data_IF_900097486569
#
_entry.id   IF_900097486569
#
_cell.length_a   1.000
_cell.length_b   1.000
_cell.length_c   1.000
_cell.angle_alpha   90.00
_cell.angle_beta   90.00
_cell.angle_gamma   90.00
#
_symmetry.space_group_name_H-M   'P 1'
#
loop_
_entity.id
_entity.type
_entity.pdbx_description
1 polymer ?
#
# COMPACT_ATOMS: atom_id res chain seq x y z
N UNK A 1 27.37 -3.66 -6.65
CA UNK A 1 28.48 -2.54 -6.38
C UNK A 1 27.95 -1.93 -4.72
N UNK A 2 28.38 -2.33 -3.72
CA UNK A 2 27.56 -2.23 -2.27
C UNK A 2 27.44 -0.57 -1.99
N UNK A 3 26.53 0.07 -1.97
CA UNK A 3 26.26 1.57 -1.42
C UNK A 3 25.98 1.01 0.14
N UNK A 4 26.64 0.91 0.98
CA UNK A 4 26.24 1.27 2.72
C UNK A 4 27.53 2.14 2.67
N UNK A 5 26.78 3.16 3.37
CA UNK A 5 27.75 4.50 4.36
C UNK A 5 27.34 5.39 3.02
N UNK A 6 26.44 6.56 3.60
CA UNK A 6 26.28 7.84 3.65
C UNK A 6 24.86 8.28 4.46
N UNK A 7 24.67 8.14 5.28
CA UNK A 7 23.54 9.09 5.70
C UNK A 7 23.98 10.74 5.59
N UNK A 8 23.79 11.10 5.03
CA UNK A 8 24.76 12.13 4.38
C UNK A 8 23.48 13.33 3.68
N UNK A 9 22.46 13.31 3.95
CA UNK A 9 21.48 14.10 3.28
C UNK A 9 19.65 14.52 4.38
N UNK A 10 20.28 14.65 5.79
CA UNK A 10 19.26 15.39 6.68
C UNK A 10 19.92 16.66 6.36
N UNK A 11 19.32 17.13 5.28
CA UNK A 11 19.74 19.05 4.84
C UNK A 11 18.40 19.33 4.24
N UNK A 12 17.48 19.91 4.42
CA UNK A 12 17.71 20.93 4.81
C UNK A 12 16.51 21.86 6.07
N UNK A 13 16.20 22.93 6.48
CA UNK A 13 15.32 23.55 7.34
C UNK A 13 14.38 22.79 8.20
N UNK A 14 15.34 22.48 9.24
CA UNK A 14 14.17 22.76 10.82
C UNK A 14 14.18 23.65 11.51
N UNK A 15 13.63 24.86 10.44
CA UNK A 15 14.00 26.03 11.36
C UNK A 15 12.31 27.04 10.92
N UNK A 16 11.76 26.22 10.24
CA UNK A 16 10.53 27.42 10.07
C UNK A 16 9.31 26.68 10.53
N UNK A 17 9.40 25.28 11.32
CA UNK A 17 8.38 24.97 12.62
C UNK A 17 7.87 25.32 13.87
N UNK A 18 9.30 25.96 14.36
CA UNK A 18 8.94 26.69 15.54
C UNK A 18 8.65 27.70 15.51
N UNK A 19 9.06 28.54 14.54
CA UNK A 19 8.86 29.98 14.21
C UNK A 19 7.48 30.67 14.11
N UNK A 20 6.63 29.50 13.62
CA UNK A 20 5.37 30.27 13.11
C UNK A 20 4.51 30.21 14.73
N UNK A 21 5.27 29.92 15.97
CA UNK A 21 4.36 30.48 16.87
C UNK A 21 4.12 31.66 17.37
N UNK A 22 4.87 32.60 16.99
CA UNK A 22 4.49 33.83 17.72
C UNK A 22 4.55 35.04 16.45
N UNK A 23 3.70 35.53 15.89
CA UNK A 23 3.02 37.04 15.65
C UNK A 23 2.19 36.81 14.06
N UNK A 24 2.00 38.15 13.75
CA UNK A 24 0.79 38.47 12.51
C UNK A 24 2.03 38.37 11.41
N UNK A 25 1.12 38.89 9.98
CA UNK A 25 2.31 38.44 8.96
C UNK A 25 3.21 39.69 8.25
N UNK A 26 3.01 40.49 9.44
CA UNK A 26 3.70 41.98 8.47
C UNK A 26 5.30 41.89 9.14
N UNK A 27 6.18 41.17 9.68
CA UNK A 27 7.45 40.81 10.37
C UNK A 27 8.27 40.42 9.60
N UNK A 28 8.07 39.98 8.49
CA UNK A 28 8.71 39.20 7.76
C UNK A 28 10.42 39.26 7.47
N UNK A 29 11.17 40.38 7.78
CA UNK A 29 12.36 40.76 7.54
C UNK A 29 13.61 41.02 8.88
N UNK A 30 13.87 39.95 8.83
CA UNK A 30 15.39 39.31 9.57
C UNK A 30 15.89 38.52 10.54
N UNK A 31 15.82 37.29 10.27
CA UNK A 31 16.66 36.18 11.04
C UNK A 31 17.78 35.48 9.81
N UNK A 32 18.93 35.82 9.56
CA UNK A 32 19.76 35.44 8.78
C UNK A 32 20.95 35.38 9.80
N UNK A 33 21.16 34.39 10.42
CA UNK A 33 22.86 34.17 11.05
C UNK A 33 22.52 33.36 12.72
N UNK A 34 22.90 32.03 11.89
CA UNK A 34 23.62 31.20 13.78
C UNK A 34 24.63 30.83 13.29
N UNK A 35 26.00 31.07 14.34
CA UNK A 35 27.06 30.29 14.27
C UNK A 35 27.13 29.38 15.19
N UNK A 36 28.58 28.55 14.49
CA UNK A 36 28.83 27.02 14.65
C UNK A 36 29.53 27.26 16.08
N UNK A 37 29.25 26.01 17.14
CA UNK A 37 29.60 25.88 18.19
C UNK A 37 30.08 24.58 17.90
N UNK A 38 30.92 23.59 18.34
CA UNK A 38 31.45 22.38 18.85
C UNK A 38 30.93 21.23 19.90
N UNK A 39 29.80 20.69 19.85
CA UNK A 39 29.37 20.05 21.21
C UNK A 39 29.57 18.65 21.48
N UNK A 40 29.88 18.17 22.59
CA UNK A 40 31.02 16.93 22.62
C UNK A 40 29.44 15.98 23.30
N UNK A 41 28.36 16.00 22.80
CA UNK A 41 27.04 14.89 22.51
C UNK A 41 27.31 13.86 22.05
N UNK A 42 26.97 12.99 22.48
CA UNK A 42 26.87 11.72 21.58
C UNK A 42 25.56 11.21 20.21
N UNK A 43 24.88 12.38 20.72
CA UNK A 43 23.40 12.72 19.76
C UNK A 43 23.49 14.58 19.61
N UNK A 44 23.14 14.50 18.62
CA UNK A 44 23.14 16.04 18.32
C UNK A 44 21.48 16.29 18.57
N UNK A 45 21.00 17.29 19.66
CA UNK A 45 19.59 17.32 20.19
C UNK A 45 19.20 18.88 20.84
N UNK A 46 18.10 19.46 20.45
CA UNK A 46 17.47 20.15 21.26
C UNK A 46 16.33 19.96 22.33
N UNK A 47 16.22 20.86 22.76
CA UNK A 47 15.43 20.90 23.88
C UNK A 47 14.06 21.83 23.85
N UNK A 48 12.72 21.62 23.78
CA UNK A 48 12.19 22.81 23.73
C UNK A 48 10.99 22.34 25.31
N UNK A 49 11.23 23.42 26.27
CA UNK A 49 10.69 23.61 27.31
C UNK A 49 8.84 24.59 27.62
N UNK A 50 8.29 25.15 28.10
CA UNK A 50 7.47 25.50 28.24
C UNK A 50 7.46 26.84 27.78
N UNK A 51 8.80 27.93 28.83
CA UNK A 51 9.26 29.18 28.58
C UNK A 51 9.65 29.66 27.26
N UNK A 52 10.43 28.78 26.54
CA UNK A 52 10.69 28.72 25.31
C UNK A 52 10.31 28.91 24.57
N UNK A 53 9.11 28.13 24.45
CA UNK A 53 7.51 28.26 23.63
C UNK A 53 6.78 29.54 23.98
N UNK A 54 6.65 29.57 25.18
CA UNK A 54 5.97 30.95 25.72
C UNK A 54 6.76 32.11 25.41
N UNK A 55 8.32 32.29 25.17
CA UNK A 55 8.53 33.49 24.72
C UNK A 55 9.41 33.04 22.83
N UNK A 56 8.81 32.89 22.45
CA UNK A 56 8.96 32.19 20.87
C UNK A 56 10.44 31.97 21.07
N UNK A 57 11.54 31.99 21.99
CA UNK A 57 13.02 31.73 21.89
C UNK A 57 13.36 30.48 21.85
N UNK A 58 13.59 29.54 21.26
CA UNK A 58 14.26 28.30 21.03
C UNK A 58 15.95 28.05 21.27
N UNK A 59 16.78 27.68 22.06
CA UNK A 59 17.86 27.28 21.96
C UNK A 59 18.56 26.37 21.04
N UNK A 60 18.97 26.55 19.84
CA UNK A 60 19.76 25.94 19.59
C UNK A 60 21.31 25.24 19.05
N UNK A 61 21.75 25.97 20.35
CA UNK A 61 23.39 25.37 20.23
C UNK A 61 23.39 24.36 19.88
N UNK A 62 22.76 23.44 20.40
CA UNK A 62 23.12 21.86 20.57
C UNK A 62 22.93 21.09 18.93
N UNK A 63 22.33 21.83 18.09
CA UNK A 63 22.11 20.61 16.70
C UNK A 63 22.99 21.84 15.52
N UNK A 64 24.12 20.68 14.48
CA UNK A 64 24.60 21.11 13.44
C UNK A 64 24.02 20.29 12.61
N UNK A 65 23.49 21.23 11.77
CA UNK A 65 22.71 20.23 10.89
C UNK A 65 23.60 19.94 9.76
N UNK A 66 25.09 20.59 9.56
CA UNK A 66 26.09 20.30 8.59
C UNK A 66 26.99 19.10 9.33
N UNK A 67 26.71 18.58 10.63
CA UNK A 67 27.82 17.88 11.40
C UNK A 67 27.98 16.15 10.80
N UNK A 68 29.02 15.45 11.13
CA UNK A 68 29.11 14.14 10.71
C UNK A 68 28.21 13.16 11.38
N UNK A 69 27.01 13.73 12.71
CA UNK A 69 26.27 12.48 13.16
C UNK A 69 24.98 12.76 12.21
N UNK A 70 24.17 11.81 11.95
CA UNK A 70 23.23 11.19 11.05
C UNK A 70 21.73 11.63 11.96
N UNK A 71 22.21 11.16 12.85
CA UNK A 71 20.87 11.02 13.97
C UNK A 71 20.71 12.62 14.67
N UNK A 72 19.46 13.24 14.45
CA UNK A 72 19.18 14.74 15.42
C UNK A 72 17.70 14.65 16.45
N UNK A 73 17.84 15.08 16.83
CA UNK A 73 16.45 15.07 17.91
C UNK A 73 16.16 16.41 18.56
N UNK A 74 14.53 16.44 18.89
CA UNK A 74 14.21 17.39 19.40
C UNK A 74 13.35 16.86 20.42
N UNK A 75 13.79 16.83 21.34
CA UNK A 75 12.70 16.92 22.41
C UNK A 75 11.94 17.95 22.90
N UNK A 76 10.44 17.83 23.13
CA UNK A 76 9.86 18.73 23.51
C UNK A 76 9.28 18.30 25.42
N UNK A 77 9.36 19.16 26.48
CA UNK A 77 8.73 19.04 27.11
C UNK A 77 7.27 18.74 27.32
N UNK A 78 6.64 17.88 28.41
CA UNK A 78 5.36 17.85 28.85
C UNK A 78 4.83 18.84 28.36
N UNK A 79 4.82 19.91 29.71
CA UNK A 79 4.19 20.82 29.95
C UNK A 79 4.50 22.05 28.51
N UNK A 80 5.11 22.15 28.10
CA UNK A 80 5.35 22.68 26.38
C UNK A 80 4.04 21.99 25.61
N UNK A 81 4.27 20.65 25.74
CA UNK A 81 3.45 20.13 24.73
C UNK A 81 1.75 20.00 25.31
N UNK A 82 1.58 20.42 26.51
CA UNK A 82 0.14 20.52 26.76
C UNK A 82 0.33 21.91 26.95
N UNK A 83 0.67 22.99 26.99
CA UNK A 83 0.60 24.37 26.36
C UNK A 83 0.41 24.31 24.92
N UNK A 84 1.19 24.09 23.53
CA UNK A 84 0.75 23.68 22.46
C UNK A 84 -0.20 23.30 22.47
N UNK A 85 -0.82 22.17 22.96
CA UNK A 85 -2.74 21.58 22.61
C UNK A 85 -3.39 22.46 23.12
N UNK A 86 -3.28 23.67 24.47
CA UNK A 86 -4.42 24.35 24.95
C UNK A 86 -4.41 25.54 24.09
N UNK A 87 -3.17 26.07 23.17
CA UNK A 87 -3.01 27.27 22.53
C UNK A 87 -3.21 27.08 21.14
N UNK A 88 -3.65 25.87 21.08
CA UNK A 88 -4.14 25.38 19.59
C UNK A 88 -2.92 25.07 18.43
N UNK A 89 -1.87 24.69 18.97
CA UNK A 89 -0.70 24.67 18.30
C UNK A 89 -0.26 23.24 17.23
N UNK A 90 0.30 23.46 16.12
CA UNK A 90 0.74 22.30 15.29
C UNK A 90 1.99 22.12 16.00
N UNK A 91 2.16 20.72 15.99
CA UNK A 91 3.91 19.89 16.27
C UNK A 91 4.44 19.88 14.81
N UNK A 92 5.50 19.51 14.48
CA UNK A 92 5.67 18.91 13.40
C UNK A 92 7.34 19.47 12.95
N UNK A 93 8.14 18.56 12.03
CA UNK A 93 9.08 18.63 11.48
C UNK A 93 9.20 18.98 9.82
N UNK A 94 9.63 19.91 9.79
CA UNK A 94 10.25 20.08 8.18
C UNK A 94 11.74 19.85 7.72
N UNK A 95 11.99 19.27 6.18
CA UNK A 95 13.16 19.10 5.99
C UNK A 95 13.09 19.70 4.74
N UNK A 96 13.98 19.38 3.27
CA UNK A 96 13.84 19.89 1.85
C UNK A 96 12.97 19.27 1.45
N UNK A 97 12.78 17.78 1.54
CA UNK A 97 12.33 16.88 1.03
C UNK A 97 10.46 16.46 1.96
N UNK A 98 10.63 16.69 2.86
CA UNK A 98 9.19 16.56 3.10
C UNK A 98 8.96 17.09 4.65
N UNK A 99 7.52 17.86 4.70
CA UNK A 99 6.79 18.31 6.11
C UNK A 99 6.08 17.44 7.07
N UNK A 100 6.12 17.42 7.74
CA UNK A 100 5.34 16.77 9.07
C UNK A 100 4.76 17.99 9.89
N UNK A 101 3.28 17.24 10.01
CA UNK A 101 2.88 18.42 11.30
C UNK A 101 1.36 18.19 11.68
N UNK A 102 0.99 17.70 12.92
CA UNK A 102 -0.21 17.31 13.61
C UNK A 102 -0.51 18.25 15.09
N UNK A 103 -1.65 18.40 15.37
CA UNK A 103 -2.11 19.43 16.00
C UNK A 103 -2.26 18.71 17.25
N UNK A 104 -1.27 19.86 18.47
CA UNK A 104 -0.80 19.12 19.44
C UNK A 104 -1.67 18.61 20.27
N UNK A 105 -3.02 18.63 19.74
CA UNK A 105 -4.47 18.29 20.61
C UNK A 105 -4.43 16.48 20.25
N UNK A 106 -4.23 16.40 19.00
CA UNK A 106 -3.84 15.11 19.11
C UNK A 106 -2.80 13.99 19.61
N UNK A 107 -2.03 14.64 19.99
CA UNK A 107 -0.97 13.83 20.83
C UNK A 107 -1.26 13.88 21.86
N UNK A 108 -1.77 15.24 23.33
CA UNK A 108 -2.08 15.17 24.19
C UNK A 108 -3.49 14.07 24.52
N UNK A 109 -4.30 14.48 23.96
CA UNK A 109 -5.93 13.48 23.68
C UNK A 109 -5.60 11.99 23.93
N UNK A 110 -4.38 11.10 22.91
CA UNK A 110 -4.03 9.74 22.66
C UNK A 110 -3.96 9.14 23.81
N UNK A 111 -4.97 7.69 23.78
CA UNK A 111 -4.60 7.09 25.30
C UNK A 111 -3.08 6.72 25.26
N UNK A 112 -1.87 6.60 24.72
CA UNK A 112 -0.38 6.32 24.82
C UNK A 112 -0.52 7.79 25.64
N UNK A 113 -0.53 8.86 25.56
CA UNK A 113 -0.28 10.18 26.40
C UNK A 113 -0.53 9.93 27.35
N UNK A 114 -1.81 9.72 27.63
CA UNK A 114 -2.25 9.88 29.13
C UNK A 114 -2.04 8.64 30.05
N UNK A 115 -2.00 7.46 29.48
CA UNK A 115 -1.02 6.71 29.89
C UNK A 115 0.25 7.05 30.59
N UNK A 116 1.64 7.04 29.33
CA UNK A 116 2.64 7.87 29.67
C UNK A 116 2.71 8.91 30.83
N UNK A 117 1.83 10.24 30.74
CA UNK A 117 1.58 11.00 31.62
C UNK A 117 1.18 10.70 33.07
N UNK A 118 0.82 9.50 33.37
CA UNK A 118 0.52 9.16 34.96
C UNK A 118 1.69 8.63 35.10
N UNK A 119 2.85 8.06 34.00
CA UNK A 119 3.83 7.74 34.40
C UNK A 119 5.31 8.41 34.72
N UNK A 120 5.37 9.82 34.29
CA UNK A 120 6.28 10.01 34.38
C UNK A 120 5.96 12.09 34.18
N UNK A 121 6.51 12.85 35.07
CA UNK A 121 6.47 14.53 34.50
C UNK A 121 7.16 15.27 33.78
N UNK A 122 8.32 14.26 33.44
CA UNK A 122 9.20 14.66 31.97
C UNK A 122 8.87 13.44 30.89
N UNK A 123 8.66 14.21 29.48
CA UNK A 123 8.68 13.16 28.67
C UNK A 123 9.53 13.63 27.75
N UNK A 124 10.41 13.21 26.92
CA UNK A 124 11.03 13.43 25.65
C UNK A 124 10.56 13.04 24.55
N UNK A 125 10.03 13.88 23.58
CA UNK A 125 9.19 13.75 22.13
C UNK A 125 10.44 13.12 21.47
N UNK A 126 10.27 12.49 20.55
CA UNK A 126 11.23 12.00 20.06
C UNK A 126 10.24 11.58 18.05
N UNK A 127 10.36 12.39 17.25
CA UNK A 127 10.17 11.70 15.88
C UNK A 127 11.28 11.46 15.25
N UNK A 128 11.43 10.32 14.40
CA UNK A 128 12.61 9.97 13.67
C UNK A 128 11.72 10.03 12.35
N UNK A 129 12.58 10.24 11.26
CA UNK A 129 12.57 9.63 9.59
C UNK A 129 13.59 9.16 9.42
N UNK A 130 13.53 7.86 8.88
CA UNK A 130 14.61 6.99 8.29
C UNK A 130 14.38 6.55 7.10
N UNK A 131 15.34 6.55 6.10
CA UNK A 131 15.04 5.89 4.88
C UNK A 131 15.68 4.50 4.61
N UNK A 132 16.05 3.80 5.61
CA UNK A 132 16.65 2.33 5.77
C UNK A 132 15.89 1.16 6.51
N UNK A 133 14.49 1.73 7.06
CA UNK A 133 13.96 0.31 7.22
C UNK A 133 13.97 -0.93 6.76
N UNK A 134 15.05 -1.27 5.45
CA UNK A 134 14.99 -2.37 5.02
C UNK A 134 13.58 -3.09 4.61
N UNK A 135 12.77 -2.64 4.54
CA UNK A 135 11.73 -3.25 3.97
C UNK A 135 11.58 -1.61 2.72
N UNK A 136 12.12 -2.76 1.58
CA UNK A 136 11.24 -2.21 0.08
C UNK A 136 10.22 -2.20 0.28
N UNK A 137 9.17 -1.61 0.46
CA UNK A 137 7.88 -1.42 0.16
C UNK A 137 7.43 -1.89 -1.41
N UNK A 138 7.96 -1.58 -2.26
CA UNK A 138 8.41 -2.20 -3.99
C UNK A 138 8.21 -3.51 -3.92
N UNK A 139 9.02 -4.39 -3.09
CA UNK A 139 9.12 -5.76 -3.35
C UNK A 139 7.60 -6.49 -2.21
N UNK A 140 7.01 -5.73 -0.92
CA UNK A 140 6.47 -6.05 -0.21
C UNK A 140 4.64 -5.75 -0.82
N UNK A 141 4.80 -4.82 -1.92
CA UNK A 141 3.83 -4.45 -2.73
C UNK A 141 4.48 -4.82 -4.10
N UNK A 142 4.52 -5.91 -4.85
CA UNK A 142 4.83 -6.37 -5.82
C UNK A 142 4.11 -5.28 -7.16
N UNK A 143 5.23 -5.35 -8.24
CA UNK A 143 4.60 -4.74 -9.53
C UNK A 143 3.73 -4.73 -10.06
N UNK A 144 2.83 -5.99 -9.57
CA UNK A 144 1.47 -6.40 -10.19
C UNK A 144 0.46 -5.88 -8.93
N UNK A 145 0.78 -6.11 -7.89
CA UNK A 145 -0.51 -4.86 -6.47
C UNK A 145 -0.12 -3.70 -6.77
N UNK A 146 0.94 -2.95 -7.26
CA UNK A 146 0.88 -1.67 -7.57
C UNK A 146 0.10 -1.15 -8.79
N UNK A 147 0.47 -2.08 -9.47
CA UNK A 147 -0.13 -2.27 -11.11
C UNK A 147 -2.21 -2.02 -10.75
N UNK A 148 -2.30 -2.60 -10.05
CA UNK A 148 -4.10 -2.69 -9.74
C UNK A 148 -4.35 -1.79 -8.39
N UNK A 149 -3.29 -1.24 -8.09
CA UNK A 149 -3.63 0.53 -7.50
C UNK A 149 -3.79 1.24 -8.53
N UNK A 150 -3.88 0.72 -9.82
CA UNK A 150 -3.16 2.17 -10.70
C UNK A 150 -1.85 2.75 -10.33
N UNK A 151 -1.23 2.42 -9.85
CA UNK A 151 -0.14 2.61 -9.75
C UNK A 151 1.40 2.35 -9.92
N UNK A 152 2.71 2.58 -9.88
CA UNK A 152 4.18 2.55 -9.88
C UNK A 152 4.56 3.15 -8.90
N UNK A 153 5.82 2.45 -7.90
CA UNK A 153 6.80 2.99 -7.38
C UNK A 153 7.48 4.33 -8.14
N UNK A 154 7.63 5.38 -7.62
CA UNK A 154 8.38 6.71 -8.61
C UNK A 154 9.70 6.19 -7.17
N UNK A 155 10.19 5.90 -6.28
CA UNK A 155 11.28 5.19 -5.73
C UNK A 155 11.48 3.61 -5.72
N UNK A 156 12.81 3.04 -5.29
CA UNK A 156 12.87 2.21 -4.70
C UNK A 156 12.68 2.00 -2.99
N UNK A 157 13.17 3.17 -2.60
CA UNK A 157 13.01 3.59 -1.10
C UNK A 157 12.08 4.10 -0.82
N UNK A 158 11.62 3.71 0.19
CA UNK A 158 10.85 4.11 1.00
C UNK A 158 11.37 5.39 2.43
N UNK A 159 10.45 5.79 2.70
CA UNK A 159 10.88 6.51 4.32
C UNK A 159 9.81 6.09 5.20
N UNK A 160 10.59 5.51 6.42
CA UNK A 160 9.80 4.93 7.44
C UNK A 160 9.67 6.41 8.43
N UNK A 161 8.64 6.62 9.26
CA UNK A 161 8.15 7.56 10.00
C UNK A 161 8.13 6.59 11.67
N UNK A 162 8.73 7.30 12.41
CA UNK A 162 8.67 6.84 14.20
C UNK A 162 7.88 7.98 15.18
N UNK A 163 6.84 7.65 15.89
CA UNK A 163 6.62 8.96 16.65
C UNK A 163 6.22 8.00 18.26
N UNK A 164 7.13 8.54 19.20
CA UNK A 164 7.68 7.85 20.61
C UNK A 164 8.13 9.19 21.82
N UNK A 165 7.50 8.75 22.58
CA UNK A 165 8.00 9.17 24.24
C UNK A 165 8.98 8.66 24.52
N UNK A 166 9.81 9.24 25.22
CA UNK A 166 10.66 8.22 26.64
C UNK A 166 10.81 9.24 27.45
N UNK A 167 10.35 8.41 28.66
CA UNK A 167 9.76 9.21 30.03
C UNK A 167 11.33 8.72 30.43
N UNK A 168 11.15 9.79 32.20
CA UNK A 168 12.47 9.58 32.78
C UNK A 168 13.20 8.60 32.69
N UNK A 169 12.99 6.81 33.36
CA UNK A 169 13.16 5.87 33.13
C UNK A 169 13.87 5.00 31.93
N UNK A 170 13.81 6.19 30.97
CA UNK A 170 13.91 5.69 29.83
C UNK A 170 12.83 4.88 29.19
N UNK A 171 12.01 4.34 29.09
CA UNK A 171 10.63 3.80 29.06
C UNK A 171 10.29 4.62 27.40
N UNK A 172 9.99 3.76 26.59
CA UNK A 172 9.39 4.08 25.43
C UNK A 172 8.20 3.73 25.08
N UNK A 173 7.57 4.79 25.05
CA UNK A 173 5.51 4.79 24.09
C UNK A 173 5.83 5.34 22.80
N UNK A 174 5.21 4.31 21.90
CA UNK A 174 4.90 4.70 20.51
C UNK A 174 3.28 5.19 20.66
N UNK A 175 3.08 6.03 19.86
CA UNK A 175 1.54 6.35 19.19
C UNK A 175 1.74 5.98 17.81
N UNK A 176 0.73 4.71 17.76
CA UNK A 176 0.49 4.12 16.25
C UNK A 176 -0.19 4.67 15.47
N UNK A 177 -1.16 5.33 15.95
CA UNK A 177 -2.43 6.37 15.57
C UNK A 177 -3.20 7.36 16.32
N UNK A 178 -2.77 8.44 15.76
CA UNK A 178 -3.37 9.92 16.18
C UNK A 178 -5.11 9.83 16.14
N UNK A 179 -5.14 10.61 17.20
CA UNK A 179 -7.07 10.98 17.14
C UNK A 179 -7.25 11.59 15.98
N UNK A 180 -6.55 12.79 15.40
CA UNK A 180 -6.54 13.52 14.03
C UNK A 180 -5.70 13.28 13.76
N UNK A 181 -5.78 13.40 11.74
CA UNK A 181 -4.43 13.38 10.89
C UNK A 181 -3.75 14.15 11.01
N UNK A 182 -2.49 13.35 10.82
CA UNK A 182 -1.60 14.33 10.36
C UNK A 182 -0.97 14.50 9.41
N UNK A 183 -0.84 15.47 8.76
CA UNK A 183 -0.23 16.46 7.28
C UNK A 183 0.91 16.15 6.92
N UNK A 184 1.68 15.12 6.13
CA UNK A 184 2.24 14.84 5.52
C UNK A 184 2.73 15.66 4.03
N UNK A 185 3.46 16.54 3.66
CA UNK A 185 4.05 17.21 2.54
C UNK A 185 5.17 16.88 1.99
N UNK A 186 5.40 16.39 1.13
CA UNK A 186 6.69 15.60 0.06
C UNK A 186 7.34 16.69 -0.38
N UNK A 187 8.21 17.71 -0.98
CA UNK A 187 8.77 18.20 -2.12
C UNK A 187 9.51 16.96 -3.13
N UNK A 188 8.33 16.56 -4.26
CA UNK A 188 9.27 16.11 -5.56
C UNK A 188 9.74 16.81 -6.59
N UNK A 189 11.16 16.49 -6.93
CA UNK A 189 11.91 16.80 -8.09
C UNK A 189 11.75 16.84 -9.14
N UNK A 190 10.75 15.80 -9.68
CA UNK A 190 11.00 15.12 -10.77
C UNK A 190 11.91 15.40 -12.11
N UNK A 191 13.03 15.48 -12.52
CA UNK A 191 13.57 15.86 -13.70
C UNK A 191 13.50 14.94 -14.70
N UNK A 192 12.51 14.67 -15.29
CA UNK A 192 12.14 13.84 -16.61
C UNK A 192 13.11 14.27 -17.76
N UNK A 193 13.91 14.39 -17.62
CA UNK A 193 15.33 14.92 -18.65
C UNK A 193 16.10 13.31 -19.63
N UNK A 194 15.90 12.34 -18.63
CA UNK A 194 16.29 11.02 -19.45
C UNK A 194 15.75 10.34 -19.88
N UNK A 195 14.69 9.83 -19.95
CA UNK A 195 13.24 8.81 -20.03
C UNK A 195 13.18 9.24 -21.77
N UNK A 196 13.53 8.05 -22.59
CA UNK A 196 13.30 8.14 -24.03
C UNK A 196 11.63 7.79 -24.40
N UNK A 197 10.84 7.27 -23.30
CA UNK A 197 9.96 7.04 -23.04
C UNK A 197 9.13 7.93 -21.79
N UNK A 198 8.26 8.90 -22.57
CA UNK A 198 7.53 9.75 -21.42
C UNK A 198 6.33 8.74 -21.09
N UNK A 199 5.75 8.22 -19.89
CA UNK A 199 4.52 8.05 -19.68
C UNK A 199 3.89 9.17 -19.54
N UNK A 200 2.80 9.43 -19.98
CA UNK A 200 1.29 10.38 -19.83
C UNK A 200 1.50 10.52 -18.39
N UNK A 201 1.44 11.95 -17.96
CA UNK A 201 1.96 12.46 -16.67
C UNK A 201 1.30 11.50 -15.80
N UNK A 202 1.95 11.32 -14.65
CA UNK A 202 1.20 10.66 -13.57
C UNK A 202 0.81 11.59 -12.15
N UNK A 203 -0.67 11.09 -12.07
CA UNK A 203 -0.22 12.14 -10.18
C UNK A 203 0.34 11.10 -9.11
N UNK A 204 0.88 11.80 -8.26
CA UNK A 204 1.69 11.28 -7.52
C UNK A 204 0.63 10.49 -6.20
N UNK A 205 0.83 9.41 -5.33
CA UNK A 205 0.12 9.25 -4.11
C UNK A 205 0.80 8.68 -3.53
N UNK A 206 0.41 8.55 -2.15
CA UNK A 206 1.38 7.73 -0.85
C UNK A 206 1.00 6.94 -0.56
N UNK A 207 1.80 5.59 -0.26
CA UNK A 207 1.30 4.21 0.40
C UNK A 207 2.06 4.04 1.42
N UNK A 208 1.11 3.97 2.88
CA UNK A 208 1.66 3.24 3.74
C UNK A 208 1.32 1.87 4.36
N UNK A 209 2.60 1.13 4.93
CA UNK A 209 2.53 0.02 4.91
C UNK A 209 2.93 0.00 6.90
N UNK A 210 2.36 -1.36 7.51
CA UNK A 210 2.64 -1.05 8.85
C UNK A 210 3.69 -2.29 8.87
N UNK A 211 4.93 -1.86 9.16
CA UNK A 211 6.01 -2.71 9.59
C UNK A 211 6.11 -3.58 10.69
N UNK A 212 5.28 -2.75 11.91
CA UNK A 212 5.74 -3.64 12.79
C UNK A 212 5.15 -4.93 13.45
N UNK A 213 3.74 -5.50 12.29
CA UNK A 213 3.29 -6.36 11.76
C UNK A 213 4.43 -7.50 11.06
N UNK A 214 5.12 -7.04 10.20
CA UNK A 214 6.04 -7.23 9.34
C UNK A 214 7.34 -7.95 9.97
N UNK A 215 7.48 -7.22 11.25
CA UNK A 215 8.85 -7.52 12.11
C UNK A 215 8.37 -8.63 12.64
N UNK A 216 7.37 -9.01 13.09
CA UNK A 216 6.77 -9.58 14.79
C UNK A 216 6.02 -10.73 13.83
N UNK A 217 5.76 -10.99 12.01
CA UNK A 217 5.05 -11.78 11.60
C UNK A 217 5.07 -11.93 9.83
N UNK A 218 4.76 -13.06 9.28
CA UNK A 218 4.87 -12.88 7.94
C UNK A 218 4.03 -11.79 6.86
N UNK A 219 2.94 -11.39 7.94
CA UNK A 219 1.73 -10.47 7.30
C UNK A 219 2.00 -9.01 7.54
N UNK A 220 1.77 -8.35 6.33
CA UNK A 220 2.06 -6.80 5.68
C UNK A 220 0.47 -6.41 5.31
N UNK A 221 0.54 -5.24 6.19
CA UNK A 221 -0.62 -4.38 6.01
C UNK A 221 -0.48 -3.34 5.65
N UNK A 222 -1.12 -2.58 4.55
CA UNK A 222 -0.68 -1.52 3.70
C UNK A 222 -2.42 -0.68 2.85
N UNK A 223 -1.97 0.52 3.32
CA UNK A 223 -2.93 1.41 2.82
C UNK A 223 -2.90 2.90 1.68
N UNK A 224 -3.02 2.20 0.49
CA UNK A 224 -3.09 3.98 -0.61
C UNK A 224 -3.56 4.92 0.09
N UNK A 225 -3.05 5.88 0.66
CA UNK A 225 -3.60 6.91 0.93
C UNK A 225 -4.17 8.24 0.27
N UNK A 226 -4.80 9.05 0.94
CA UNK A 226 -5.54 10.28 -0.16
C UNK A 226 -4.29 11.21 -0.08
N UNK A 227 -3.87 11.50 -1.46
CA UNK A 227 -2.96 12.64 -1.57
C UNK A 227 -3.21 13.98 -2.45
N UNK A 228 -2.96 15.07 -2.35
CA UNK A 228 -3.32 16.22 -3.21
C UNK A 228 -1.97 16.37 -3.83
N UNK A 229 -1.64 16.66 -4.99
CA UNK A 229 -0.42 17.29 -5.76
C UNK A 229 -0.60 18.07 -5.78
N UNK A 230 0.23 18.96 -5.91
CA UNK A 230 0.54 20.16 -6.26
C UNK A 230 1.65 20.92 -7.44
N UNK A 231 1.24 20.77 -8.41
CA UNK A 231 2.17 20.53 -9.78
C UNK A 231 2.96 22.00 -9.55
N UNK A 232 2.61 23.46 -9.17
CA UNK A 232 2.93 24.03 -9.27
C UNK A 232 3.97 24.30 -8.19
N UNK A 233 3.87 24.13 -6.82
CA UNK A 233 4.32 24.10 -5.46
C UNK A 233 5.61 22.62 -5.78
N UNK A 234 5.22 21.71 -6.59
CA UNK A 234 5.43 20.82 -7.00
C UNK A 234 5.95 19.37 -5.00
N UNK A 235 4.66 19.94 -4.53
CA UNK A 235 4.15 19.31 -3.52
C UNK A 235 3.36 17.93 -3.44
N UNK A 236 3.24 17.01 -2.48
CA UNK A 236 2.07 15.87 -2.86
C UNK A 236 2.07 15.61 -1.03
N UNK A 237 0.79 16.28 -0.43
CA UNK A 237 0.01 16.53 0.66
C UNK A 237 -0.79 15.64 0.96
N UNK A 238 -0.70 14.83 2.24
CA UNK A 238 -1.25 13.56 2.63
C UNK A 238 -1.83 13.29 4.05
N UNK A 239 -3.25 13.10 4.38
CA UNK A 239 -4.00 13.46 5.36
C UNK A 239 -3.67 11.64 5.70
N UNK A 240 -3.19 11.40 6.99
CA UNK A 240 -2.69 9.90 7.58
C UNK A 240 -2.85 10.35 8.93
N UNK A 241 -4.04 9.72 9.83
CA UNK A 241 -3.74 8.95 11.60
C UNK A 241 -2.34 7.98 11.81
N UNK A 242 -1.95 7.73 10.82
CA UNK A 242 -0.81 6.41 11.12
C UNK A 242 0.38 7.43 11.08
N UNK A 243 1.07 7.48 12.82
CA UNK A 243 2.33 7.59 12.87
C UNK A 243 3.23 7.05 13.21
N UNK A 244 3.69 5.78 12.64
CA UNK A 244 4.64 5.15 12.60
C UNK A 244 4.16 3.82 11.32
N UNK A 245 5.40 4.36 10.64
CA UNK A 245 4.89 2.76 9.48
C UNK A 245 6.00 3.10 8.08
N UNK A 246 6.06 2.81 6.81
CA UNK A 246 7.05 3.17 5.81
C UNK A 246 5.90 3.32 4.91
N UNK A 247 6.41 4.86 4.61
CA UNK A 247 5.58 5.53 3.57
C UNK A 247 6.72 5.63 2.05
N UNK A 248 5.66 5.50 0.76
CA UNK A 248 6.91 5.01 -0.40
C UNK A 248 5.50 6.04 -1.13
N UNK A 249 6.23 6.62 -2.05
CA UNK A 249 5.69 8.09 -2.99
C UNK A 249 5.27 6.44 -4.27
N UNK A 250 4.26 6.86 -4.87
CA UNK A 250 3.24 6.07 -6.19
C UNK A 250 3.26 7.11 -6.91
N UNK A 251 3.44 6.44 -8.25
CA UNK A 251 2.84 7.38 -9.16
C UNK A 251 1.56 6.45 -9.80
N UNK A 252 0.18 7.45 -9.83
CA UNK A 252 -0.74 7.09 -10.63
C UNK A 252 -1.48 7.43 -11.61
N UNK A 253 -1.91 6.58 -12.57
CA UNK A 253 -2.87 7.19 -13.56
C UNK A 253 -4.03 8.05 -13.43
N UNK A 254 -4.07 8.96 -13.23
CA UNK A 254 -5.38 9.85 -13.32
C UNK A 254 -4.69 10.90 -14.52
N UNK A 255 -5.92 11.12 -15.27
CA UNK A 255 -6.29 11.47 -16.29
C UNK A 255 -5.72 13.44 -16.77
N UNK A 256 -5.81 13.73 -15.54
CA UNK A 256 -6.43 15.23 -15.62
C UNK A 256 -6.07 15.90 -14.19
N UNK A 257 -4.59 15.14 -13.68
CA UNK A 257 -3.86 15.67 -12.68
C UNK A 257 -4.21 17.02 -11.70
N UNK A 258 -5.55 17.30 -11.48
CA UNK A 258 -5.74 18.50 -10.61
C UNK A 258 -6.60 17.43 -9.67
N UNK A 259 -6.92 16.49 -9.27
CA UNK A 259 -7.89 16.16 -8.45
C UNK A 259 -6.89 14.65 -8.24
N UNK A 260 -6.13 14.80 -7.15
CA UNK A 260 -5.64 12.85 -6.65
C UNK A 260 -7.21 12.67 -5.69
N UNK A 261 -8.16 13.00 -6.18
CA UNK A 261 -9.44 12.05 -5.41
C UNK A 261 -8.65 10.94 -5.27
N UNK A 262 -9.07 10.35 -3.91
CA UNK A 262 -9.71 8.89 -3.45
C UNK A 262 -11.30 9.26 -3.19
N UNK A 263 -12.13 9.68 -4.48
CA UNK A 263 -13.35 10.10 -4.27
C UNK A 263 -14.09 8.95 -4.56
N UNK A 264 -14.46 8.29 -3.40
CA UNK A 264 -15.90 6.89 -3.80
C UNK A 264 -14.98 6.02 -4.62
N UNK A 265 -13.91 5.24 -4.15
CA UNK A 265 -13.60 3.38 -4.51
C UNK A 265 -14.64 2.59 -5.30
N UNK A 266 -15.12 2.94 -6.54
CA UNK A 266 -16.29 2.46 -6.59
C UNK A 266 -16.28 1.49 -7.91
N UNK A 267 -14.63 1.86 -8.50
CA UNK A 267 -14.25 1.03 -10.25
C UNK A 267 -13.22 0.88 -9.82
N UNK A 268 -12.31 0.88 -8.66
CA UNK A 268 -10.88 0.21 -8.46
C UNK A 268 -10.80 0.11 -7.22
N UNK A 269 -11.09 -1.10 -6.38
CA UNK A 269 -10.64 -1.42 -5.28
C UNK A 269 -9.30 -1.21 -4.54
N UNK A 270 -8.80 0.09 -4.13
CA UNK A 270 -7.83 0.55 -3.52
C UNK A 270 -7.53 -0.84 -2.72
N UNK A 271 -6.43 -1.89 -2.77
CA UNK A 271 -5.80 -3.00 -2.03
C UNK A 271 -5.66 -2.78 -0.91
N UNK A 272 -6.18 -2.05 0.03
CA UNK A 272 -6.17 -2.05 1.45
C UNK A 272 -6.29 -3.26 2.01
N UNK A 273 -5.87 -4.68 2.31
CA UNK A 273 -5.60 -5.72 2.89
C UNK A 273 -4.62 -6.18 3.55
N UNK A 274 -4.34 -7.47 4.44
CA UNK A 274 -3.40 -8.30 4.78
C UNK A 274 -3.12 -9.22 3.74
N UNK A 275 -1.58 -8.92 3.96
CA UNK A 275 -0.99 -9.94 2.72
C UNK A 275 -0.41 -11.11 3.51
N UNK A 276 -0.01 -12.63 3.24
CA UNK A 276 0.12 -13.27 4.34
C UNK A 276 0.74 -14.40 2.50
N UNK A 277 1.67 -14.70 3.01
CA UNK A 277 2.68 -15.64 1.89
C UNK A 277 3.69 -16.91 1.95
N UNK A 278 3.50 -17.10 3.41
CA UNK A 278 3.89 -18.00 4.14
C UNK A 278 3.81 -19.40 3.35
N UNK A 279 4.54 -19.97 3.27
CA UNK A 279 4.71 -21.22 2.28
C UNK A 279 4.41 -21.56 1.01
N UNK A 280 3.44 -20.24 0.65
CA UNK A 280 3.56 -20.37 -0.71
C UNK A 280 4.71 -20.22 -1.88
N UNK A 281 4.73 -20.69 -2.88
CA UNK A 281 6.05 -21.25 -3.51
C UNK A 281 6.63 -19.79 -4.44
N UNK A 282 8.03 -19.35 -3.88
CA UNK A 282 8.37 -18.04 -4.12
C UNK A 282 8.32 -17.32 -5.60
N UNK A 283 7.93 -18.45 -7.02
CA UNK A 283 7.02 -17.73 -8.18
C UNK A 283 6.43 -17.41 -8.16
N UNK A 284 5.04 -17.95 -6.86
CA UNK A 284 3.69 -17.51 -6.89
C UNK A 284 3.36 -16.18 -5.60
N UNK A 285 3.99 -15.97 -4.68
CA UNK A 285 4.06 -15.36 -3.88
C UNK A 285 3.70 -14.07 -3.84
N UNK A 286 4.66 -13.17 -4.73
CA UNK A 286 3.60 -11.46 -5.70
C UNK A 286 2.17 -12.01 -5.60
N UNK A 287 1.84 -12.78 -6.70
CA UNK A 287 0.40 -12.74 -7.10
C UNK A 287 -0.52 -13.15 -6.48
N UNK A 288 -0.35 -14.18 -4.93
CA UNK A 288 -0.90 -14.53 -4.09
C UNK A 288 -0.96 -13.14 -3.30
N UNK A 289 -0.18 -12.82 -3.15
CA UNK A 289 -0.22 -11.07 -2.38
C UNK A 289 -1.17 -10.42 -2.85
N UNK A 290 -1.00 -10.08 -3.93
CA UNK A 290 -1.94 -8.86 -4.73
C UNK A 290 -3.51 -9.83 -4.44
N UNK A 291 -3.29 -10.76 -5.03
CA UNK A 291 -4.76 -11.29 -4.82
C UNK A 291 -5.63 -11.36 -3.51
N UNK A 292 -4.55 -11.43 -2.16
CA UNK A 292 -4.47 -11.05 -1.02
C UNK A 292 -5.40 -9.31 -0.65
N UNK A 293 -4.35 -8.56 -1.20
CA UNK A 293 -4.67 -7.23 -0.84
C UNK A 293 -5.45 -6.50 -1.81
N UNK A 294 -6.12 -7.48 -3.21
CA UNK A 294 -7.35 -7.13 -3.32
C UNK A 294 -8.74 -7.89 -2.53
N UNK A 295 -8.94 -8.53 -1.78
CA UNK A 295 -10.02 -9.60 -1.10
C UNK A 295 -10.31 -10.43 -1.73
N UNK A 296 -9.47 -10.99 -3.09
CA UNK A 296 -9.63 -12.06 -3.85
C UNK A 296 -9.55 -13.31 -3.09
N UNK A 297 -8.69 -13.30 -2.84
CA UNK A 297 -7.93 -14.21 -2.06
C UNK A 297 -7.87 -13.93 -0.21
N UNK A 298 -7.79 -15.05 0.34
CA UNK A 298 -7.72 -14.86 2.18
C UNK A 298 -6.42 -14.32 2.15
N UNK A 299 -6.21 -14.03 3.29
CA UNK A 299 -5.31 -13.14 4.33
C UNK A 299 -4.54 -14.89 5.11
N UNK A 300 -5.47 -15.40 5.20
CA UNK A 300 -5.67 -17.18 6.25
C UNK A 300 -5.25 -17.69 5.59
N UNK A 301 -4.03 -19.17 5.46
CA UNK A 301 -3.38 -20.00 4.41
C UNK A 301 -3.60 -21.07 5.05
N UNK A 302 -4.23 -21.24 6.67
CA UNK A 302 -3.60 -21.88 7.24
C UNK A 302 -4.29 -23.45 6.95
N UNK A 303 -3.38 -24.57 6.71
CA UNK A 303 -4.07 -25.71 5.91
C UNK A 303 -3.75 -26.04 5.00
N UNK A 304 -3.73 -24.98 3.85
CA UNK A 304 -3.53 -24.72 2.23
C UNK A 304 -2.70 -25.41 1.66
N UNK A 305 -2.83 -26.30 1.10
CA UNK A 305 -1.82 -27.13 0.37
C UNK A 305 -2.01 -26.49 -1.49
N UNK A 306 -0.98 -25.47 -1.86
CA UNK A 306 -0.45 -24.65 -2.71
C UNK A 306 -0.34 -25.50 -3.97
N UNK A 307 -0.24 -26.60 -3.68
CA UNK A 307 0.11 -27.80 -5.21
C UNK A 307 -1.05 -28.00 -5.55
N UNK A 308 -2.31 -28.68 -4.51
CA UNK A 308 -3.41 -29.51 -4.84
C UNK A 308 -3.97 -28.47 -6.02
N UNK A 309 -4.92 -29.34 -6.99
CA UNK A 309 -5.87 -28.60 -7.64
C UNK A 309 -6.76 -27.83 -7.20
N UNK A 310 -7.14 -26.23 -7.37
CA UNK A 310 -8.21 -25.78 -6.80
C UNK A 310 -9.63 -26.32 -7.66
N UNK A 311 -10.66 -26.17 -6.15
CA UNK A 311 -11.99 -26.72 -6.74
C UNK A 311 -13.12 -25.44 -7.99
N UNK A 312 -13.63 -25.82 -8.48
CA UNK A 312 -14.54 -24.92 -9.64
C UNK A 312 -15.90 -24.09 -8.60
N UNK A 313 -15.84 -24.44 -7.28
CA UNK A 313 -16.48 -23.62 -6.61
C UNK A 313 -15.52 -22.25 -6.09
N UNK A 314 -14.57 -22.82 -5.49
CA UNK A 314 -13.55 -21.54 -5.18
C UNK A 314 -12.80 -20.55 -6.16
N UNK A 315 -12.81 -21.25 -7.72
CA UNK A 315 -12.33 -20.78 -8.87
C UNK A 315 -13.63 -19.57 -9.22
N UNK A 316 -14.73 -19.79 -8.97
CA UNK A 316 -15.97 -19.18 -9.41
C UNK A 316 -15.89 -18.14 -8.26
N UNK A 317 -16.00 -18.33 -7.19
CA UNK A 317 -15.61 -17.24 -5.83
C UNK A 317 -14.63 -16.13 -6.19
N UNK A 318 -13.61 -17.12 -6.89
CA UNK A 318 -12.39 -15.75 -7.17
C UNK A 318 -12.72 -15.24 -8.35
N UNK A 319 -13.77 -15.03 -8.99
CA UNK A 319 -13.79 -14.60 -10.01
C UNK A 319 -14.92 -13.69 -9.98
N UNK A 320 -15.96 -14.09 -9.16
CA UNK A 320 -16.90 -13.03 -8.33
C UNK A 320 -16.48 -11.76 -7.73
N UNK A 321 -15.28 -12.08 -6.68
CA UNK A 321 -14.76 -10.86 -5.83
C UNK A 321 -14.06 -10.28 -6.69
N UNK A 322 -12.74 -10.85 -7.63
CA UNK A 322 -12.29 -10.23 -8.47
C UNK A 322 -13.21 -9.05 -9.40
N UNK A 323 -14.18 -9.50 -9.89
CA UNK A 323 -15.32 -8.18 -10.92
C UNK A 323 -16.51 -7.66 -9.65
N UNK A 324 -16.34 -7.94 -8.96
CA UNK A 324 -17.15 -7.17 -7.79
C UNK A 324 -18.64 -7.28 -8.13
N UNK A 325 -18.77 -8.50 -8.82
CA UNK A 325 -20.55 -8.89 -8.62
C UNK A 325 -20.94 -8.84 -7.54
N UNK A 326 -21.94 -8.20 -6.98
CA UNK A 326 -22.45 -8.18 -5.93
C UNK A 326 -23.74 -9.45 -6.08
N UNK A 327 -23.85 -9.87 -4.62
CA UNK A 327 -24.77 -11.66 -4.07
C UNK A 327 -25.86 -11.04 -4.47
N UNK A 328 -27.05 -10.57 -5.09
CA UNK A 328 -28.27 -10.37 -4.93
C UNK A 328 -28.68 -11.78 -5.14
N UNK A 329 -30.05 -12.13 -4.10
CA UNK A 329 -30.57 -12.96 -3.94
C UNK A 329 -30.89 -13.84 -5.25
N UNK A 330 -30.53 -15.08 -6.23
CA UNK A 330 -30.94 -15.95 -7.45
C UNK A 330 -31.44 -17.03 -6.96
N UNK A 331 -32.16 -17.27 -7.58
CA UNK A 331 -32.79 -18.96 -7.17
C UNK A 331 -31.46 -19.77 -7.71
N UNK A 332 -31.76 -20.72 -6.72
CA UNK A 332 -30.65 -22.12 -6.99
C UNK A 332 -30.91 -23.03 -8.24
N UNK A 333 -30.29 -22.87 -9.54
CA UNK A 333 -30.28 -23.80 -10.46
C UNK A 333 -30.27 -25.18 -10.50
N UNK A 334 -29.04 -25.05 -9.15
CA UNK A 334 -28.48 -26.21 -8.94
C UNK A 334 -28.91 -27.16 -7.76
N UNK A 335 -28.93 -28.88 -7.85
CA UNK A 335 -29.33 -29.30 -6.93
C UNK A 335 -27.87 -29.59 -6.18
N UNK A 336 -26.99 -30.39 -6.27
CA UNK A 336 -25.54 -30.08 -5.86
C UNK A 336 -25.11 -29.18 -5.16
N UNK A 337 -25.66 -27.63 -5.09
CA UNK A 337 -24.97 -26.71 -4.36
C UNK A 337 -25.87 -26.39 -3.27
N UNK A 338 -25.52 -26.64 -1.97
CA UNK A 338 -26.44 -26.13 -0.63
C UNK A 338 -25.60 -25.07 0.02
N UNK A 339 -26.58 -24.67 0.82
CA UNK A 339 -26.61 -23.01 1.65
C UNK A 339 -25.25 -23.48 2.64
N UNK A 340 -24.96 -24.51 2.82
CA UNK A 340 -23.68 -24.76 3.45
C UNK A 340 -22.14 -24.77 3.25
N UNK A 341 -22.54 -24.54 1.65
CA UNK A 341 -21.34 -24.04 0.85
C UNK A 341 -20.61 -23.12 1.13
N UNK A 342 -19.05 -22.80 1.55
CA UNK A 342 -18.97 -21.45 1.83
C UNK A 342 -18.85 -20.53 0.55
N UNK A 343 -18.88 -20.79 -0.36
CA UNK A 343 -18.93 -20.34 -2.09
C UNK A 343 -20.71 -20.22 -2.43
N UNK A 344 -21.20 -20.38 -1.83
CA UNK A 344 -22.56 -20.47 -2.23
C UNK A 344 -23.59 -19.50 -2.93
N UNK A 345 -22.77 -18.08 -1.96
CA UNK A 345 -24.21 -16.89 -2.24
C UNK A 345 -22.96 -16.38 -4.12
N UNK A 346 -21.80 -16.79 -4.10
CA UNK A 346 -21.03 -15.81 -4.78
C UNK A 346 -21.42 -17.23 -6.47
N UNK A 347 -21.41 -18.26 -6.13
CA UNK A 347 -21.46 -19.51 -7.34
C UNK A 347 -23.33 -18.90 -8.10
N UNK A 348 -24.03 -18.74 -7.06
CA UNK A 348 -25.27 -18.57 -7.59
C UNK A 348 -25.19 -16.89 -8.50
N UNK A 349 -24.75 -15.97 -7.53
CA UNK A 349 -24.07 -14.64 -8.22
C UNK A 349 -23.60 -14.60 -10.00
N UNK A 350 -22.58 -15.36 -9.83
CA UNK A 350 -21.67 -15.61 -10.98
C UNK A 350 -22.35 -16.30 -11.66
N UNK A 351 -23.33 -17.36 -11.59
CA UNK A 351 -24.07 -17.76 -12.75
C UNK A 351 -25.39 -17.02 -13.19
N UNK A 352 -25.93 -15.92 -12.20
CA UNK A 352 -27.20 -14.98 -12.93
C UNK A 352 -26.31 -14.28 -13.46
N UNK A 353 -24.85 -13.98 -13.21
CA UNK A 353 -24.12 -12.88 -14.26
C UNK A 353 -23.78 -12.90 -15.37
N UNK A 354 -24.32 -14.48 -15.70
CA UNK A 354 -23.42 -15.58 -17.11
C UNK A 354 -22.27 -15.80 -17.08
N UNK A 355 -21.30 -15.88 -15.63
CA UNK A 355 -20.16 -15.55 -15.51
C UNK A 355 -19.61 -16.65 -15.30
N UNK A 356 -20.89 -18.33 -15.04
CA UNK A 356 -20.64 -19.68 -14.89
C UNK A 356 -21.96 -20.32 -15.38
N UNK A 357 -21.58 -21.59 -15.98
CA UNK A 357 -22.94 -22.55 -16.16
C UNK A 357 -22.70 -23.86 -15.49
N UNK A 358 -23.46 -24.68 -15.10
CA UNK A 358 -23.60 -26.06 -14.73
C UNK A 358 -22.82 -26.69 -15.49
N UNK A 359 -22.48 -27.76 -15.03
CA UNK A 359 -22.04 -28.71 -16.14
C UNK A 359 -23.33 -29.57 -16.50
N UNK A 360 -24.04 -29.55 -16.49
CA UNK A 360 -25.74 -29.66 -16.39
C UNK A 360 -26.38 -28.68 -15.88
N UNK A 361 -27.87 -28.56 -16.65
CA UNK A 361 -28.95 -27.61 -16.06
C UNK A 361 -29.36 -27.54 -15.10
N UNK A 362 -28.51 -28.81 -13.85
CA UNK A 362 -28.87 -28.82 -12.62
C UNK A 362 -28.27 -29.39 -11.79
N UNK A 363 -26.75 -29.35 -12.31
CA UNK A 363 -25.38 -29.62 -11.22
C UNK A 363 -24.30 -28.74 -11.74
N UNK A 364 -23.61 -28.04 -10.83
CA UNK A 364 -22.34 -27.27 -10.90
C UNK A 364 -21.21 -27.89 -10.44
N UNK A 365 -21.40 -28.65 -9.84
CA UNK A 365 -20.25 -29.96 -9.43
C UNK A 365 -19.08 -29.23 -8.62
N UNK A 366 -19.48 -28.37 -7.21
CA UNK A 366 -18.77 -27.28 -6.49
C UNK A 366 -17.33 -28.27 -5.76
N UNK A 367 -17.49 -29.55 -5.48
CA UNK A 367 -16.20 -29.64 -5.42
C UNK A 367 -15.09 -30.52 -6.72
N UNK A 368 -15.84 -30.40 -7.27
CA UNK A 368 -14.86 -31.02 -8.69
C UNK A 368 -13.46 -29.88 -8.63
N UNK A 369 -12.46 -30.55 -9.25
CA UNK A 369 -11.60 -30.02 -9.40
C UNK A 369 -11.43 -28.80 -11.26
N UNK A 370 -10.78 -28.10 -11.44
CA UNK A 370 -11.45 -27.67 -12.49
C UNK A 370 -10.37 -27.74 -13.86
N UNK A 371 -10.46 -27.90 -14.61
CA UNK A 371 -9.79 -28.31 -15.66
C UNK A 371 -8.98 -27.01 -16.38
N UNK A 372 -8.20 -26.64 -17.06
CA UNK A 372 -7.43 -25.36 -18.00
C UNK A 372 -8.38 -25.01 -19.03
N UNK A 373 -8.85 -25.76 -19.79
CA UNK A 373 -9.91 -25.24 -20.80
C UNK A 373 -11.39 -24.89 -20.29
N UNK A 374 -11.67 -25.16 -19.02
CA UNK A 374 -12.52 -24.57 -18.23
C UNK A 374 -12.40 -23.37 -17.52
N UNK A 375 -10.91 -22.92 -16.80
CA UNK A 375 -10.71 -21.73 -16.45
C UNK A 375 -10.47 -21.16 -17.89
N UNK A 376 -10.41 -21.13 -18.90
CA UNK A 376 -10.10 -20.39 -20.03
C UNK A 376 -11.49 -20.07 -20.55
N UNK A 377 -12.88 -20.92 -20.60
CA UNK A 377 -13.84 -20.28 -20.49
C UNK A 377 -14.07 -19.39 -19.43
N UNK A 378 -14.29 -19.97 -18.16
CA UNK A 378 -14.74 -18.29 -17.22
C UNK A 378 -13.87 -17.05 -17.57
N UNK A 379 -12.28 -17.30 -17.89
CA UNK A 379 -12.11 -16.00 -18.27
C UNK A 379 -12.61 -15.21 -19.42
N UNK A 380 -12.78 -16.30 -20.52
CA UNK A 380 -13.34 -15.76 -21.53
C UNK A 380 -14.58 -14.71 -21.02
N UNK A 381 -15.35 -15.32 -20.35
CA UNK A 381 -16.84 -14.76 -19.66
C UNK A 381 -16.66 -13.75 -18.71
N UNK A 382 -15.69 -13.58 -17.95
CA UNK A 382 -14.96 -12.37 -17.18
C UNK A 382 -14.69 -11.07 -17.82
N UNK A 383 -14.07 -11.34 -18.70
CA UNK A 383 -13.62 -10.49 -19.96
C UNK A 383 -14.46 -9.76 -20.96
N UNK A 384 -15.75 -10.89 -21.22
CA UNK A 384 -16.56 -10.22 -22.00
C UNK A 384 -17.62 -9.54 -21.15
N UNK A 385 -17.63 -9.96 -19.73
CA UNK A 385 -18.28 -9.10 -18.48
C UNK A 385 -18.07 -8.07 -18.36
N UNK A 386 -16.92 -8.03 -18.47
CA UNK A 386 -15.64 -6.48 -17.88
C UNK A 386 -15.75 -5.68 -19.45
N UNK A 387 -16.57 -6.20 -20.57
CA UNK A 387 -16.40 -5.35 -21.73
C UNK A 387 -14.69 -5.41 -22.47
N UNK A 388 -13.85 -6.13 -22.21
CA UNK A 388 -12.33 -6.27 -22.79
C UNK A 388 -12.57 -6.73 -24.08
N UNK A 389 -12.01 -5.80 -24.88
CA UNK A 389 -12.05 -5.96 -26.38
C UNK A 389 -10.66 -6.79 -26.64
N UNK A 390 -10.70 -8.13 -26.92
CA UNK A 390 -9.49 -8.98 -26.98
C UNK A 390 -9.99 -9.98 -27.84
N UNK A 391 -8.62 -10.21 -28.77
CA UNK A 391 -8.38 -10.74 -30.23
C UNK A 391 -8.75 -12.47 -30.15
N UNK A 392 -9.37 -13.20 -30.85
CA UNK A 392 -9.99 -14.57 -31.37
C UNK A 392 -9.15 -15.41 -31.85
N UNK A 393 -8.09 -14.72 -32.47
CA UNK A 393 -7.37 -15.19 -33.16
C UNK A 393 -6.59 -16.99 -32.82
N UNK A 394 -7.54 -17.61 -33.58
CA UNK A 394 -7.31 -19.56 -33.67
C UNK A 394 -5.87 -19.89 -33.66
N UNK A 395 -5.36 -19.04 -34.73
CA UNK A 395 -4.18 -19.77 -35.10
C UNK A 395 -2.98 -19.53 -33.95
N UNK A 396 -3.19 -18.66 -33.04
CA UNK A 396 -2.42 -18.36 -31.71
C UNK A 396 -2.60 -19.95 -31.00
N UNK A 397 -3.49 -20.69 -31.60
CA UNK A 397 -3.18 -21.95 -31.01
C UNK A 397 -2.39 -22.97 -31.32
N UNK A 398 -2.17 -23.07 -32.30
CA UNK A 398 -1.32 -24.08 -33.76
C UNK A 398 0.40 -24.07 -32.42
N UNK A 399 0.62 -23.04 -31.67
CA UNK A 399 2.25 -22.98 -30.78
C UNK A 399 1.69 -24.08 -29.67
N UNK A 400 0.84 -24.86 -29.76
CA UNK A 400 0.63 -25.80 -28.81
C UNK A 400 0.28 -26.97 -29.46
N UNK A 401 0.88 -28.20 -28.79
CA UNK A 401 0.92 -29.62 -29.93
C UNK A 401 -0.18 -30.32 -29.99
N UNK A 402 -0.96 -30.28 -28.31
CA UNK A 402 -2.15 -30.77 -28.00
C UNK A 402 -3.52 -29.80 -28.13
N UNK A 403 -3.21 -28.43 -29.06
CA UNK A 403 -4.02 -27.83 -29.05
C UNK A 403 -5.86 -28.80 -29.47
N UNK A 404 -5.27 -29.58 -30.45
CA UNK A 404 -6.56 -30.28 -31.19
C UNK A 404 -7.25 -30.84 -29.70
N UNK A 405 -6.54 -31.27 -28.68
CA UNK A 405 -7.65 -31.99 -27.39
C UNK A 405 -8.40 -30.88 -26.96
N UNK A 406 -8.22 -29.68 -26.70
CA UNK A 406 -9.01 -28.48 -26.24
C UNK A 406 -10.75 -28.64 -27.17
N UNK A 407 -11.32 -29.24 -25.78
CA UNK A 407 -13.06 -29.43 -26.57
C UNK A 407 -13.33 -28.06 -27.27
N UNK A 408 -14.31 -28.36 -28.72
CA UNK A 408 -14.60 -27.76 -29.46
C UNK A 408 -15.52 -26.63 -28.51
N UNK A 409 -16.12 -26.71 -27.56
CA UNK A 409 -17.03 -25.56 -26.83
C UNK A 409 -15.44 -24.55 -25.88
N UNK A 410 -14.62 -25.24 -25.69
CA UNK A 410 -13.48 -24.34 -25.19
C UNK A 410 -12.43 -23.59 -26.00
N UNK A 411 -12.42 -23.77 -27.28
CA UNK A 411 -11.56 -23.17 -28.33
C UNK A 411 -11.80 -22.07 -28.35
N UNK A 412 -12.81 -20.94 -28.32
CA UNK A 412 -12.57 -19.76 -28.89
C UNK A 412 -11.48 -19.05 -27.58
N UNK A 413 -12.66 -19.56 -26.49
CA UNK A 413 -12.11 -19.41 -25.30
C UNK A 413 -10.67 -19.17 -24.73
N UNK A 414 -10.06 -20.24 -25.26
CA UNK A 414 -8.55 -20.52 -25.04
C UNK A 414 -7.80 -19.81 -25.66
N UNK A 415 -8.22 -19.25 -27.35
CA UNK A 415 -7.84 -18.30 -28.16
C UNK A 415 -7.51 -17.56 -27.43
N UNK A 416 -8.97 -16.54 -26.75
CA UNK A 416 -9.17 -15.24 -26.55
C UNK A 416 -7.86 -15.13 -25.48
N UNK A 417 -7.71 -16.45 -23.85
CA UNK A 417 -6.39 -16.16 -22.88
C UNK A 417 -5.19 -16.57 -23.42
N UNK A 418 -5.03 -16.85 -24.29
CA UNK A 418 -3.63 -16.92 -25.29
C UNK A 418 -3.10 -16.04 -25.70
N UNK A 419 -4.35 -14.69 -26.70
CA UNK A 419 -4.32 -14.02 -27.02
C UNK A 419 -3.93 -12.63 -25.78
N UNK A 420 -5.17 -13.00 -24.67
CA UNK A 420 -4.30 -12.12 -24.12
C UNK A 420 -3.05 -12.02 -22.64
N UNK A 421 -2.79 -13.40 -23.50
CA UNK A 421 -1.18 -13.51 -22.29
C UNK A 421 -1.88 -14.07 -20.92
N UNK A 422 -3.25 -14.17 -20.52
CA UNK A 422 -3.33 -15.25 -19.31
C UNK A 422 -3.09 -16.81 -19.05
N UNK A 423 -2.82 -17.39 -20.17
CA UNK A 423 -2.03 -18.87 -20.30
C UNK A 423 -1.03 -18.77 -20.82
N UNK A 424 0.10 -19.09 -20.91
CA UNK A 424 1.12 -19.44 -21.51
C UNK A 424 1.29 -21.02 -21.63
N UNK A 425 0.81 -21.68 -21.52
CA UNK A 425 0.77 -23.73 -22.03
C UNK A 425 2.11 -23.89 -20.70
N UNK A 426 2.48 -24.68 -20.72
CA UNK A 426 2.99 -25.61 -20.05
C UNK A 426 4.30 -26.45 -20.83
N UNK A 427 5.02 -26.96 -20.26
CA UNK A 427 6.47 -27.57 -21.44
C UNK A 427 6.32 -28.62 -22.42
N UNK A 428 4.64 -29.61 -22.04
CA UNK A 428 4.38 -29.82 -23.03
C UNK A 428 3.04 -29.85 -23.76
N UNK A 429 2.46 -28.45 -23.86
CA UNK A 429 1.44 -27.28 -24.51
C UNK A 429 0.32 -27.09 -23.36
N UNK A 430 -0.96 -26.51 -24.69
CA UNK A 430 -1.76 -26.02 -23.32
C UNK A 430 -2.22 -26.93 -22.24
N UNK A 431 -2.36 -28.01 -22.21
CA UNK A 431 -3.08 -29.03 -21.16
C UNK A 431 -4.32 -29.16 -20.96
N UNK A 432 -5.50 -29.00 -22.03
CA UNK A 432 -6.89 -28.71 -21.57
C UNK A 432 -7.47 -29.16 -20.62
N UNK A 433 -7.10 -30.80 -20.85
CA UNK A 433 -7.78 -31.66 -19.50
C UNK A 433 -6.81 -31.97 -18.14
N UNK A 434 -6.11 -31.02 -17.78
CA UNK A 434 -5.00 -31.28 -16.72
C UNK A 434 -5.69 -30.31 -15.90
N UNK A 435 -5.88 -30.85 -14.36
CA UNK A 435 -6.45 -30.19 -13.55
C UNK A 435 -5.29 -28.61 -13.44
N UNK A 436 -5.55 -27.72 -13.06
CA UNK A 436 -4.88 -26.47 -12.48
C UNK A 436 -4.44 -26.56 -10.57
N UNK A 437 -3.72 -25.96 -10.26
CA UNK A 437 -3.33 -26.16 -9.05
C UNK A 437 -3.62 -24.83 -8.35
N UNK A 438 -4.02 -24.63 -7.33
CA UNK A 438 -4.35 -23.20 -6.38
C UNK A 438 -3.25 -22.40 -6.87
N UNK A 439 -2.03 -22.62 -6.99
CA UNK A 439 -1.37 -21.68 -6.99
C UNK A 439 -1.01 -20.81 -8.75
N UNK A 440 -1.34 -21.99 -9.72
CA UNK A 440 -1.30 -21.46 -10.93
C UNK A 440 -2.71 -20.96 -11.00
N UNK A 441 -3.63 -21.23 -10.47
CA UNK A 441 -4.95 -20.46 -11.01
C UNK A 441 -4.77 -18.79 -10.37
N UNK A 442 -4.37 -19.05 -9.13
CA UNK A 442 -3.89 -17.57 -8.44
C UNK A 442 -3.47 -16.58 -9.38
N UNK A 443 -1.78 -17.70 -10.14
CA UNK A 443 -1.44 -16.91 -10.87
C UNK A 443 -2.22 -15.99 -11.97
N UNK A 444 -2.71 -17.01 -13.03
CA UNK A 444 -3.96 -16.75 -13.78
C UNK A 444 -4.71 -15.73 -13.35
N UNK A 445 -5.07 -15.61 -12.57
CA UNK A 445 -6.19 -14.66 -11.94
C UNK A 445 -5.65 -13.32 -11.86
N UNK A 446 -4.62 -13.07 -11.05
CA UNK A 446 -3.81 -12.24 -11.05
C UNK A 446 -3.27 -10.81 -12.15
N UNK A 447 -2.78 -11.96 -13.43
CA UNK A 447 -2.75 -11.49 -15.40
C UNK A 447 -4.03 -11.09 -15.94
N UNK A 448 -5.31 -11.87 -15.04
CA UNK A 448 -6.77 -11.43 -15.84
C UNK A 448 -6.80 -9.90 -14.86
N UNK A 449 -6.68 -10.11 -14.01
CA UNK A 449 -7.00 -8.97 -13.06
C UNK A 449 -5.86 -7.12 -13.64
N UNK A 450 -5.07 -7.72 -14.07
CA UNK A 450 -4.45 -6.66 -14.76
C UNK A 450 -5.00 -6.35 -16.01
N UNK A 451 -5.25 -7.01 -16.59
CA UNK A 451 -6.16 -7.04 -18.17
C UNK A 451 -7.54 -6.29 -17.83
N UNK A 452 -8.00 -6.13 -17.17
CA UNK A 452 -9.65 -5.55 -16.92
C UNK A 452 -9.29 -4.38 -15.62
#
# INVERSE_FOLDING_TARGET
MTMHKNGKRLLAILLTALLMLAMPLSAWAAVNQVSSTSSNAKDESISVNKTQLQSGKINLSNIQMTGEKSDKFIMIEKSAMEYAAQQGLNVGVSTNYMSVSFPASAVVNSAEWKQAATRSTTFSFIMEIDDDYGVSLAQALSATAQGQLGCTSVSSDGLGFEFYFRGANQSYTYIYKLAEDMTLSYNYTVNYRGATRRPAEKSLALVWADIDKKLASTKVTNVLLESRVDLTNQTVTVKTPYTCGAYVLVGQTNADNTQTTLAGSTNNPALTGEVNTNGVPGWAAANVAQMQAAKVVSSDLNGKNFSAPISRAEFAAYIVRLLGVTSETATNPFKDLNTGNPYYNEILAASKAGLVAGRTATAFEPDANITRQEIAVLFSRAMAYAHADISTDLTKLNQFADAKTIGDWAKNSAAICVNAGLVAGRENGFAPLENTSWTEAVVMLSRLSGLL
#
